data_IF_548510618149
#
_entry.id   IF_548510618149
#
_cell.length_a   1.000
_cell.length_b   1.000
_cell.length_c   1.000
_cell.angle_alpha   90.00
_cell.angle_beta   90.00
_cell.angle_gamma   90.00
#
_symmetry.space_group_name_H-M   'P 1'
#
loop_
_entity.id
_entity.type
_entity.pdbx_description
1 polymer ?
#
# COMPACT_ATOMS: atom_id res chain seq x y z
N UNK A 1 12.87 0.43 -0.18
CA UNK A 1 13.21 -0.80 -1.30
C UNK A 1 13.01 0.20 -2.47
N UNK A 2 11.70 0.57 -2.97
CA UNK A 2 11.74 1.74 -4.14
C UNK A 2 12.60 2.45 -4.18
N UNK A 3 13.49 3.56 -3.40
CA UNK A 3 14.46 4.45 -3.82
C UNK A 3 15.71 3.42 -4.55
N UNK A 4 15.85 2.13 -3.91
CA UNK A 4 17.08 1.52 -4.24
C UNK A 4 16.43 1.15 -5.73
N UNK A 5 15.23 0.68 -5.94
CA UNK A 5 14.99 0.54 -6.92
C UNK A 5 15.23 1.44 -8.42
N UNK A 6 14.69 2.66 -7.92
CA UNK A 6 14.76 3.72 -8.74
C UNK A 6 16.13 3.97 -8.99
N UNK A 7 16.91 4.45 -8.04
CA UNK A 7 18.52 4.15 -8.64
C UNK A 7 18.96 3.30 -9.50
N UNK A 8 18.94 2.47 -9.46
CA UNK A 8 19.16 1.59 -10.17
C UNK A 8 18.18 1.32 -11.21
N UNK A 9 17.26 1.54 -11.42
CA UNK A 9 16.47 1.60 -12.91
C UNK A 9 17.07 3.06 -13.62
N UNK A 10 17.50 3.99 -13.26
CA UNK A 10 18.02 4.82 -13.83
C UNK A 10 19.51 4.91 -14.07
N UNK A 11 20.22 4.19 -13.41
CA UNK A 11 21.50 3.65 -13.37
C UNK A 11 21.89 2.80 -15.07
N UNK A 12 20.77 2.14 -15.24
CA UNK A 12 20.15 0.89 -16.60
C UNK A 12 19.87 1.38 -17.07
N UNK A 13 19.37 2.62 -17.16
CA UNK A 13 18.87 3.36 -18.38
C UNK A 13 18.90 5.14 -18.19
N UNK A 14 20.03 5.25 -18.60
CA UNK A 14 20.66 6.57 -18.64
C UNK A 14 19.79 7.72 -19.51
N UNK A 15 19.32 8.79 -18.90
CA UNK A 15 18.67 9.46 -19.38
C UNK A 15 17.16 9.96 -19.81
N UNK A 16 16.04 8.19 -19.39
CA UNK A 16 14.92 8.30 -19.48
C UNK A 16 13.99 9.20 -18.38
N UNK A 17 14.52 9.22 -17.47
CA UNK A 17 14.42 9.76 -16.39
C UNK A 17 15.39 10.99 -16.09
N UNK A 18 14.69 12.54 -15.54
CA UNK A 18 15.92 13.69 -15.47
C UNK A 18 16.77 13.63 -14.18
N UNK A 19 15.64 12.35 -13.16
CA UNK A 19 16.40 12.76 -11.29
C UNK A 19 15.42 11.03 -11.17
N UNK A 20 16.23 10.24 -9.95
CA UNK A 20 15.69 9.62 -9.21
C UNK A 20 14.59 9.47 -9.16
N UNK A 21 14.37 10.72 -8.52
CA UNK A 21 12.35 10.87 -7.26
C UNK A 21 11.56 11.24 -9.13
N UNK A 22 11.62 11.49 -10.04
CA UNK A 22 10.87 11.36 -10.89
C UNK A 22 10.59 10.05 -11.19
N UNK A 23 11.84 8.99 -11.27
CA UNK A 23 11.03 7.11 -11.77
C UNK A 23 10.65 6.68 -10.08
N UNK A 24 11.15 7.40 -9.22
CA UNK A 24 10.47 6.63 -8.12
C UNK A 24 8.84 7.03 -8.02
N UNK A 25 8.86 8.92 -7.95
CA UNK A 25 7.31 8.97 -8.11
C UNK A 25 6.39 8.24 -9.26
N UNK A 26 6.88 8.10 -10.48
CA UNK A 26 6.15 7.50 -11.33
C UNK A 26 6.08 5.46 -11.04
N UNK A 27 7.26 5.39 -10.29
CA UNK A 27 6.57 3.65 -9.90
C UNK A 27 5.34 4.08 -8.96
N UNK A 28 5.08 4.70 -8.35
CA UNK A 28 3.56 4.93 -7.06
C UNK A 28 3.12 5.14 -8.23
N UNK A 29 3.02 5.74 -9.14
CA UNK A 29 2.06 6.05 -9.96
C UNK A 29 1.10 4.59 -10.88
N UNK A 30 2.42 4.17 -11.08
CA UNK A 30 2.36 2.71 -11.47
C UNK A 30 1.76 1.89 -11.17
N UNK A 31 1.92 1.83 -10.05
CA UNK A 31 1.32 0.74 -8.79
C UNK A 31 -0.03 1.25 -8.95
N UNK A 32 -0.26 2.27 -8.13
CA UNK A 32 -1.82 2.93 -8.17
C UNK A 32 -2.55 2.61 -9.06
N UNK A 33 -2.28 2.84 -10.54
CA UNK A 33 -2.42 2.29 -11.75
C UNK A 33 -2.87 1.15 -11.74
N UNK A 34 -2.20 0.43 -11.61
CA UNK A 34 -2.31 -1.40 -11.32
C UNK A 34 -3.91 -1.60 -10.74
N UNK A 35 -3.70 -0.83 -9.26
CA UNK A 35 -4.80 -1.25 -8.36
C UNK A 35 -5.94 -0.47 -9.00
N UNK A 36 -6.02 0.35 -9.87
CA UNK A 36 -7.35 1.43 -10.40
C UNK A 36 -8.17 0.51 -11.66
N UNK A 37 -7.30 0.08 -12.44
CA UNK A 37 -7.33 -1.10 -13.16
C UNK A 37 -8.25 -2.63 -12.77
N UNK A 38 -7.31 -2.90 -12.07
CA UNK A 38 -7.51 -4.69 -12.08
C UNK A 38 -8.18 -5.07 -10.44
N UNK A 39 -8.59 -4.04 -9.59
CA UNK A 39 -9.51 -4.19 -8.39
C UNK A 39 -10.67 -3.89 -8.73
N UNK A 40 -11.65 -4.81 -8.56
CA UNK A 40 -13.00 -4.65 -9.00
C UNK A 40 -13.95 -3.77 -8.32
N UNK A 41 -13.88 -3.44 -7.10
CA UNK A 41 -14.06 -2.48 -5.79
C UNK A 41 -13.88 -1.04 -7.11
N UNK A 42 -12.89 -1.26 -7.64
CA UNK A 42 -12.84 1.05 -8.44
C UNK A 42 -13.42 0.58 -9.38
N UNK A 43 -14.65 1.27 -9.18
CA UNK A 43 -15.86 1.63 -9.94
C UNK A 43 -15.34 2.62 -11.30
N UNK A 44 -14.34 3.49 -11.31
CA UNK A 44 -14.12 5.04 -12.07
C UNK A 44 -12.29 4.16 -12.57
N UNK A 45 -12.33 3.33 -13.96
CA UNK A 45 -11.17 3.29 -14.17
C UNK A 45 -10.25 3.78 -14.71
N UNK A 46 -9.69 5.08 -14.83
CA UNK A 46 -8.91 6.14 -15.49
C UNK A 46 -8.36 5.25 -16.97
N UNK A 47 -8.16 6.15 -17.78
CA UNK A 47 -7.88 5.73 -19.52
C UNK A 47 -6.90 6.48 -19.70
N UNK A 48 -5.90 5.83 -20.53
CA UNK A 48 -4.59 6.21 -20.79
C UNK A 48 -4.39 7.77 -21.09
N UNK A 49 -4.84 8.47 -21.54
CA UNK A 49 -5.39 10.06 -21.56
C UNK A 49 -5.18 10.76 -20.12
N UNK A 50 -5.82 10.21 -19.22
CA UNK A 50 -6.56 10.66 -17.69
C UNK A 50 -4.77 9.97 -17.18
N UNK A 51 -4.33 8.93 -17.26
CA UNK A 51 -3.03 8.61 -17.14
C UNK A 51 -1.85 9.65 -17.21
N UNK A 52 -2.06 10.13 -18.42
CA UNK A 52 -0.60 11.00 -19.20
C UNK A 52 -1.23 12.38 -18.47
N UNK A 53 -2.45 12.55 -18.39
CA UNK A 53 -3.01 13.98 -17.62
C UNK A 53 -2.37 13.95 -15.94
N UNK A 54 -2.97 13.12 -15.72
CA UNK A 54 -2.22 12.87 -13.93
C UNK A 54 -0.76 12.86 -13.83
N UNK A 55 0.20 12.60 -14.79
CA UNK A 55 1.78 12.81 -14.68
C UNK A 55 1.97 13.82 -15.00
N UNK A 56 1.29 14.82 -15.47
CA UNK A 56 1.96 16.13 -16.17
C UNK A 56 2.95 16.85 -14.81
N UNK A 57 4.17 17.33 -15.40
CA UNK A 57 4.96 18.44 -14.04
C UNK A 57 5.95 17.16 -13.96
N UNK A 58 6.16 15.79 -13.60
CA UNK A 58 6.45 14.94 -13.04
C UNK A 58 8.01 14.65 -13.23
N UNK A 59 8.48 15.24 -14.20
CA UNK A 59 9.67 14.84 -14.68
C UNK A 59 10.73 16.67 -14.50
N UNK A 60 10.95 16.89 -13.05
CA UNK A 60 11.13 17.91 -12.57
C UNK A 60 10.65 18.97 -13.07
N UNK A 61 9.61 19.10 -12.96
CA UNK A 61 8.65 20.29 -13.65
C UNK A 61 7.69 20.38 -15.25
N UNK A 62 8.82 19.56 -15.72
CA UNK A 62 8.50 19.23 -17.25
C UNK A 62 7.51 17.73 -17.15
N UNK A 63 7.08 17.65 -18.81
CA UNK A 63 6.42 16.14 -18.96
C UNK A 63 7.44 15.26 -19.18
N UNK A 64 6.49 14.09 -18.97
CA UNK A 64 7.26 12.50 -19.78
C UNK A 64 7.04 12.45 -21.28
N UNK A 65 7.35 11.67 -22.02
CA UNK A 65 7.08 11.32 -23.58
C UNK A 65 5.82 10.91 -23.09
N UNK A 66 4.59 11.34 -24.03
CA UNK A 66 3.53 10.58 -23.89
C UNK A 66 3.60 9.15 -24.31
N UNK A 67 3.94 8.69 -25.02
CA UNK A 67 4.39 7.75 -25.69
C UNK A 67 4.68 6.46 -24.89
N UNK A 68 5.70 7.17 -23.67
CA UNK A 68 6.03 5.75 -22.75
C UNK A 68 4.92 6.03 -21.76
N UNK A 69 4.27 6.97 -21.04
CA UNK A 69 3.13 7.04 -20.57
C UNK A 69 1.89 6.23 -20.35
N UNK A 70 1.80 6.32 -22.35
CA UNK A 70 0.50 5.10 -22.77
C UNK A 70 0.97 3.89 -22.72
N UNK A 71 2.36 3.46 -23.10
CA UNK A 71 2.93 2.07 -23.56
C UNK A 71 3.01 1.19 -21.93
N UNK A 72 3.48 2.31 -20.76
CA UNK A 72 3.45 1.75 -19.63
C UNK A 72 1.53 2.15 -18.82
N UNK A 73 1.03 2.37 -19.57
CA UNK A 73 -0.53 2.26 -19.12
C UNK A 73 -0.77 1.32 -19.44
N UNK A 74 -0.79 0.61 -21.25
CA UNK A 74 -1.66 -0.33 -21.79
C UNK A 74 -0.95 -1.98 -20.92
N UNK A 75 0.33 -1.36 -20.63
CA UNK A 75 1.48 -2.77 -19.76
C UNK A 75 0.33 -3.28 -19.07
N UNK A 76 0.13 -2.15 -17.98
CA UNK A 76 -0.49 -2.86 -16.54
C UNK A 76 -1.89 -3.15 -17.26
N UNK A 77 -2.90 -2.62 -18.15
CA UNK A 77 -4.19 -2.76 -18.21
C UNK A 77 -4.28 -4.41 -18.65
N UNK A 78 -3.55 -4.54 -19.81
CA UNK A 78 -3.15 -6.22 -20.11
C UNK A 78 -2.70 -6.90 -19.46
N UNK A 79 -2.13 -6.79 -18.45
CA UNK A 79 -1.35 -7.39 -17.50
C UNK A 79 -0.96 -7.34 -15.99
N UNK A 80 -2.18 -7.55 -14.96
CA UNK A 80 -1.68 -6.85 -13.80
C UNK A 80 -0.39 -7.65 -13.61
N UNK A 81 0.34 -7.13 -11.97
CA UNK A 81 0.95 -7.23 -11.31
C UNK A 81 1.16 -8.60 -11.18
N UNK A 82 2.35 -9.45 -11.31
CA UNK A 82 1.93 -11.02 -10.73
C UNK A 82 3.14 -10.82 -9.33
N UNK A 83 2.28 -10.81 -8.35
CA UNK A 83 2.88 -10.57 -7.16
C UNK A 83 2.96 -12.28 -6.11
N UNK A 84 4.42 -12.25 -5.95
CA UNK A 84 4.57 -13.34 -5.23
C UNK A 84 3.96 -13.94 -4.26
N UNK A 85 3.40 -15.01 -3.89
CA UNK A 85 2.58 -16.16 -3.05
C UNK A 85 3.91 -15.96 -1.87
N UNK A 86 4.01 -14.71 -0.90
CA UNK A 86 4.85 -14.70 0.22
C UNK A 86 4.40 -13.95 1.20
N UNK A 87 4.16 -14.75 2.04
CA UNK A 87 3.59 -14.32 3.26
C UNK A 87 3.32 -13.28 4.03
N UNK A 88 2.70 -12.27 3.27
CA UNK A 88 1.52 -11.28 3.56
C UNK A 88 2.52 -10.11 4.32
N UNK A 89 3.87 -10.05 4.58
CA UNK A 89 4.00 -8.54 4.62
C UNK A 89 5.03 -7.47 3.55
N UNK A 90 4.57 -7.23 2.44
CA UNK A 90 5.06 -6.19 1.97
C UNK A 90 4.55 -4.84 2.00
N UNK A 91 5.15 -3.82 1.33
CA UNK A 91 4.66 -2.31 1.51
C UNK A 91 3.93 -1.98 0.82
N UNK A 92 3.94 -2.76 -0.87
CA UNK A 92 3.06 -2.89 -1.41
C UNK A 92 1.50 -2.93 -1.03
N UNK A 93 0.88 -3.96 -0.31
CA UNK A 93 -0.34 -4.33 -0.10
C UNK A 93 -1.02 -3.17 1.22
N UNK A 94 0.42 -2.57 1.68
CA UNK A 94 -0.46 -1.53 2.63
C UNK A 94 -1.52 -0.33 1.86
N UNK A 95 -1.31 0.51 1.05
CA UNK A 95 -1.40 0.95 0.26
C UNK A 95 -2.54 0.55 -1.20
N UNK A 96 -2.69 -0.53 -1.72
CA UNK A 96 -2.55 -1.14 -3.01
C UNK A 96 -4.15 -1.86 -2.71
N UNK A 97 -4.18 -2.77 -1.56
CA UNK A 97 -5.74 -3.09 -1.34
C UNK A 97 -6.12 -3.47 0.51
N UNK A 98 -6.81 -1.68 0.82
CA UNK A 98 -7.59 -2.43 2.10
C UNK A 98 -8.77 -3.05 2.02
N UNK A 99 -8.78 -4.06 3.58
CA UNK A 99 -9.65 -4.86 3.38
C UNK A 99 -10.90 -3.49 3.33
N UNK A 100 -10.90 -2.70 3.79
CA UNK A 100 -12.45 -1.80 3.21
C UNK A 100 -11.82 -0.32 3.31
N UNK A 101 -12.51 0.94 2.37
CA UNK A 101 -12.41 1.86 2.40
C UNK A 101 -13.90 2.84 1.95
N UNK A 102 -14.10 3.70 2.33
CA UNK A 102 -15.23 4.30 2.39
C UNK A 102 -15.51 5.35 3.24
N UNK A 103 -16.81 6.30 2.81
CA UNK A 103 -16.90 7.42 3.85
C UNK A 103 -18.18 7.20 5.33
N UNK A 104 -17.87 6.82 6.18
CA UNK A 104 -17.94 7.20 7.39
C UNK A 104 -18.70 8.44 8.44
N UNK A 105 -19.53 8.54 9.18
CA UNK A 105 -19.35 9.84 9.97
C UNK A 105 -19.25 8.80 11.53
N UNK A 106 -18.16 10.06 11.93
CA UNK A 106 -17.49 9.68 13.56
C UNK A 106 -18.14 10.39 14.68
N UNK A 107 -18.28 9.94 15.37
CA UNK A 107 -18.35 11.11 16.60
C UNK A 107 -17.52 11.54 17.31
N UNK A 108 -16.97 12.70 17.90
CA UNK A 108 -16.06 12.81 18.37
C UNK A 108 -15.63 12.64 20.17
N UNK A 109 -14.72 12.45 20.55
CA UNK A 109 -13.85 12.26 21.92
C UNK A 109 -14.69 13.20 22.82
N UNK A 110 -13.85 14.00 23.44
CA UNK A 110 -14.24 15.17 24.01
C UNK A 110 -15.09 15.58 23.68
N UNK A 111 -14.90 16.22 22.63
CA UNK A 111 -16.45 17.09 21.97
C UNK A 111 -17.18 16.30 21.26
N UNK A 112 -18.60 16.16 21.50
CA UNK A 112 -19.59 15.17 20.82
C UNK A 112 -20.44 15.64 19.70
N UNK A 113 -18.95 15.94 18.83
CA UNK A 113 -19.89 16.51 16.95
C UNK A 113 -19.69 15.62 16.18
N UNK A 114 -20.29 15.11 15.33
CA UNK A 114 -20.18 14.19 14.14
C UNK A 114 -19.25 14.93 12.99
N UNK A 115 -18.56 13.98 12.46
CA UNK A 115 -17.66 14.67 11.51
C UNK A 115 -17.87 13.55 10.25
N UNK A 116 -17.99 13.53 9.28
CA UNK A 116 -17.60 12.72 7.92
C UNK A 116 -16.12 12.61 7.54
N UNK A 117 -15.78 11.62 7.54
CA UNK A 117 -14.17 11.17 7.09
C UNK A 117 -14.23 10.09 6.13
N UNK A 118 -13.19 9.90 5.61
CA UNK A 118 -12.61 8.76 4.45
C UNK A 118 -11.78 7.63 5.47
N UNK A 119 -12.17 6.88 5.68
CA UNK A 119 -11.91 5.43 6.34
C UNK A 119 -11.28 4.81 5.43
N UNK A 120 -10.19 4.24 5.65
CA UNK A 120 -9.57 3.49 5.11
C UNK A 120 -9.23 1.72 6.87
N UNK A 121 -9.72 0.70 6.12
CA UNK A 121 -9.11 0.18 7.09
C UNK A 121 -8.06 -1.14 6.53
N UNK A 122 -6.88 -1.12 6.95
CA UNK A 122 -5.63 -1.93 6.90
C UNK A 122 -4.79 -2.28 7.98
N UNK A 123 -4.29 -4.07 7.68
CA UNK A 123 -2.85 -3.91 8.60
C UNK A 123 -3.49 -3.71 9.97
N UNK A 124 -5.17 -4.46 10.44
CA UNK A 124 -5.70 -4.28 11.96
C UNK A 124 -5.36 -2.62 12.24
N UNK A 125 -5.37 -1.85 11.54
CA UNK A 125 -5.65 -0.72 12.19
C UNK A 125 -6.56 0.32 11.14
N UNK A 126 -7.18 1.31 11.67
CA UNK A 126 -8.59 1.61 11.13
C UNK A 126 -8.14 3.43 11.13
N UNK A 127 -7.67 3.95 9.81
CA UNK A 127 -7.53 4.96 9.72
C UNK A 127 -8.26 6.01 9.15
N UNK A 128 -8.00 7.57 9.34
CA UNK A 128 -9.04 8.07 8.40
C UNK A 128 -8.34 9.68 8.62
N UNK A 129 -9.37 9.71 7.47
CA UNK A 129 -8.71 11.46 6.47
C UNK A 129 -9.91 11.93 6.38
N UNK A 130 -9.79 13.40 6.04
CA UNK A 130 -10.39 14.33 5.94
C UNK A 130 -10.73 15.03 4.44
N UNK A 131 -10.18 14.42 3.97
CA UNK A 131 -10.39 14.34 2.08
C UNK A 131 -9.95 12.96 1.71
N UNK A 132 -10.30 12.37 0.37
CA UNK A 132 -9.68 11.31 0.04
C UNK A 132 -8.50 11.50 -0.16
N UNK A 133 -8.20 12.51 -1.10
CA UNK A 133 -6.54 13.42 -1.57
C UNK A 133 -5.22 13.36 -0.40
N UNK A 134 -6.17 13.20 0.69
CA UNK A 134 -4.95 13.48 1.74
C UNK A 134 -3.85 12.79 2.05
N UNK A 135 -2.50 13.02 2.31
CA UNK A 135 -1.17 12.00 2.35
C UNK A 135 -1.49 11.56 3.58
N UNK A 136 -1.80 12.02 4.66
CA UNK A 136 -1.23 12.04 5.71
C UNK A 136 -3.23 11.94 6.86
N UNK A 137 -3.42 11.12 7.73
CA UNK A 137 -4.38 10.41 8.55
C UNK A 137 -4.87 11.07 9.28
N UNK A 138 -5.83 11.81 9.30
CA UNK A 138 -6.52 12.80 10.24
C UNK A 138 -6.30 11.75 11.50
N UNK A 139 -7.05 10.91 11.77
CA UNK A 139 -5.80 10.19 12.63
C UNK A 139 -6.00 8.34 12.50
N UNK A 140 -5.42 7.65 13.32
CA UNK A 140 -4.92 6.31 13.43
C UNK A 140 -5.56 5.35 14.18
N UNK A 141 -6.43 4.37 14.48
CA UNK A 141 -7.09 4.01 15.84
C UNK A 141 -6.56 2.18 15.48
N UNK A 142 -5.72 1.59 16.70
CA UNK A 142 -5.23 0.37 16.02
C UNK A 142 -6.46 -0.35 16.39
N UNK A 143 -6.86 -1.92 16.48
CA UNK A 143 -7.52 -3.01 15.98
C UNK A 143 -7.62 -3.49 17.17
N UNK A 144 -6.41 -3.38 18.07
CA UNK A 144 -5.56 -4.77 18.62
C UNK A 144 -6.71 -4.30 19.86
N UNK A 145 -6.96 -5.40 20.31
CA UNK A 145 -8.07 -5.57 22.07
C UNK A 145 -9.01 -5.08 21.75
N UNK A 146 -9.75 -4.34 20.57
CA UNK A 146 -10.70 -3.54 20.11
C UNK A 146 -11.97 -5.05 19.73
N UNK A 147 -13.33 -4.25 20.40
CA UNK A 147 -14.50 -4.99 19.47
C UNK A 147 -15.57 -4.12 19.36
N UNK A 148 -16.17 -4.90 18.10
CA UNK A 148 -17.66 -4.06 17.28
C UNK A 148 -18.81 -4.62 18.40
N UNK A 149 -19.65 -3.87 18.49
CA UNK A 149 -21.01 -3.01 18.63
C UNK A 149 -21.88 -2.67 17.69
N UNK A 150 -23.04 -3.15 18.00
CA UNK A 150 -24.08 -2.69 17.51
C UNK A 150 -24.29 -1.29 18.54
N UNK A 151 -25.20 -0.21 17.93
CA UNK A 151 -25.52 0.50 19.23
C UNK A 151 -26.54 1.26 18.22
N UNK A 152 -28.03 1.94 18.55
CA UNK A 152 -28.79 2.70 18.53
C UNK A 152 -28.28 3.80 18.94
N UNK A 153 -28.64 5.10 17.70
CA UNK A 153 -28.11 6.46 17.97
C UNK A 153 -29.55 7.54 17.68
N UNK A 154 -29.49 8.46 18.61
CA UNK A 154 -31.06 9.62 18.72
C UNK A 154 -31.11 10.20 17.29
N UNK A 155 -29.47 10.55 16.52
CA UNK A 155 -29.74 11.23 15.15
C UNK A 155 -29.36 10.34 14.54
N UNK A 156 -28.37 9.59 14.48
CA UNK A 156 -28.01 9.21 13.08
C UNK A 156 -28.15 7.57 13.03
N UNK A 157 -28.15 6.95 11.87
CA UNK A 157 -28.58 5.94 11.81
C UNK A 157 -27.69 4.69 11.58
N UNK A 158 -27.51 3.30 11.47
CA UNK A 158 -26.74 2.54 10.90
C UNK A 158 -25.29 2.56 11.91
N UNK A 159 -25.36 2.69 13.56
CA UNK A 159 -24.46 3.33 14.38
C UNK A 159 -23.79 1.64 15.05
N UNK A 160 -22.32 1.82 14.72
CA UNK A 160 -21.64 0.87 15.66
C UNK A 160 -20.59 1.54 16.75
N UNK A 161 -20.14 0.48 17.83
CA UNK A 161 -18.81 0.84 18.65
C UNK A 161 -17.70 0.23 18.50
N UNK A 162 -16.95 0.85 18.36
CA UNK A 162 -15.20 0.48 18.70
C UNK A 162 -15.21 0.04 20.02
N UNK A 163 -14.78 -0.43 21.13
CA UNK A 163 -14.97 -0.78 22.53
C UNK A 163 -14.02 -1.45 22.99
N UNK A 164 -13.21 -1.05 23.76
CA UNK A 164 -12.13 -2.38 24.75
C UNK A 164 -12.71 -3.55 25.70
N UNK A 165 -13.55 -4.31 25.72
CA UNK A 165 -14.38 -5.49 26.36
C UNK A 165 -13.10 -5.50 27.63
N UNK A 166 -12.15 -5.70 27.57
CA UNK A 166 -11.36 -6.11 28.97
C UNK A 166 -10.92 -4.86 29.42
N UNK A 167 -11.02 -3.58 29.06
CA UNK A 167 -10.79 -2.12 29.58
C UNK A 167 -12.49 -1.39 29.64
N UNK A 168 -13.04 -1.74 30.90
CA UNK A 168 -14.37 -0.82 30.13
C UNK A 168 -13.93 0.76 30.64
N UNK A 169 -14.27 1.64 30.39
CA UNK A 169 -13.72 3.01 30.77
C UNK A 169 -12.74 3.67 30.78
N UNK A 170 -11.66 2.82 29.70
CA UNK A 170 -10.52 3.50 29.70
C UNK A 170 -10.33 4.19 28.31
N UNK A 171 -9.51 4.87 28.17
CA UNK A 171 -9.54 5.57 26.94
C UNK A 171 -8.87 4.64 25.77
N UNK A 172 -9.18 4.36 24.75
CA UNK A 172 -8.43 3.42 23.38
C UNK A 172 -7.27 4.04 23.04
N UNK A 173 -6.16 3.68 22.92
CA UNK A 173 -4.84 3.84 22.38
C UNK A 173 -5.01 4.22 21.10
N UNK A 174 -4.99 5.63 20.58
CA UNK A 174 -5.20 5.93 19.58
C UNK A 174 -4.43 7.20 18.61
N UNK A 175 -4.06 7.76 17.77
CA UNK A 175 -3.93 9.39 17.80
C UNK A 175 -4.26 10.03 16.78
N UNK A 176 -4.30 11.32 16.61
CA UNK A 176 -5.44 11.92 15.73
C UNK A 176 -4.41 13.25 15.41
N UNK A 177 -4.26 13.64 14.62
CA UNK A 177 -3.89 15.28 14.15
C UNK A 177 -4.83 16.54 14.38
N UNK A 178 -4.20 17.39 14.98
CA UNK A 178 -5.11 18.62 15.58
C UNK A 178 -4.79 19.93 14.18
N UNK A 179 -5.58 20.87 14.27
CA UNK A 179 -5.75 21.58 13.25
C UNK A 179 -4.09 22.48 12.84
N UNK A 180 -3.49 22.63 14.26
CA UNK A 180 -1.99 23.04 14.01
C UNK A 180 -0.83 21.78 13.04
N UNK A 181 -1.29 20.70 13.26
CA UNK A 181 -0.66 19.61 12.36
C UNK A 181 0.17 18.57 13.64
N UNK A 182 -0.18 19.38 14.96
CA UNK A 182 0.51 18.29 15.72
C UNK A 182 -0.26 16.91 16.52
N UNK A 183 0.69 15.84 16.46
CA UNK A 183 -0.30 14.47 16.59
C UNK A 183 -0.19 14.75 18.36
N UNK A 184 -1.48 14.39 18.75
CA UNK A 184 -1.64 14.01 19.84
C UNK A 184 -2.67 12.39 20.34
N UNK A 185 -2.34 12.20 21.38
CA UNK A 185 -3.15 10.89 21.33
C UNK A 185 -4.98 11.17 21.30
N UNK A 186 -5.83 9.71 20.98
CA UNK A 186 -7.10 10.30 21.20
C UNK A 186 -7.75 10.41 22.41
N UNK A 187 -9.02 11.01 22.58
CA UNK A 187 -9.71 11.13 23.72
C UNK A 187 -10.99 10.71 23.76
N UNK A 188 -11.21 8.80 23.34
CA UNK A 188 -12.01 8.05 22.80
C UNK A 188 -12.09 7.09 23.96
N UNK A 189 -12.92 7.00 24.61
CA UNK A 189 -13.42 5.99 25.05
C UNK A 189 -14.29 4.51 24.66
N UNK A 190 -15.02 5.00 23.63
CA UNK A 190 -15.57 4.29 22.39
C UNK A 190 -15.08 5.42 21.09
N UNK A 191 -15.30 4.54 20.29
CA UNK A 191 -15.24 5.25 18.67
C UNK A 191 -16.87 4.68 18.52
N UNK A 192 -17.74 5.51 18.12
CA UNK A 192 -19.04 5.68 17.40
C UNK A 192 -19.12 5.87 16.38
N UNK A 193 -19.83 5.42 15.33
CA UNK A 193 -19.34 5.53 14.17
C UNK A 193 -20.70 5.34 13.13
N UNK A 194 -21.13 5.57 11.94
CA UNK A 194 -22.24 5.41 11.61
C UNK A 194 -22.48 5.53 9.78
N UNK A 195 -22.94 4.77 9.27
CA UNK A 195 -22.58 4.32 8.07
C UNK A 195 -23.99 4.56 7.23
N UNK A 196 -23.60 4.68 5.68
CA UNK A 196 -24.32 5.60 5.20
C UNK A 196 -25.79 4.17 4.67
N UNK A 197 -25.44 3.28 5.05
CA UNK A 197 -26.69 2.34 5.04
C UNK A 197 -26.88 1.36 6.26
N UNK A 198 -27.82 0.50 6.43
CA UNK A 198 -27.67 -0.82 6.81
C UNK A 198 -26.36 -1.80 6.19
N UNK A 199 -26.09 -1.79 4.74
CA UNK A 199 -25.71 -2.84 4.06
C UNK A 199 -24.03 -2.85 4.48
N UNK A 200 -23.87 -1.38 4.14
CA UNK A 200 -22.56 -0.68 4.35
C UNK A 200 -22.09 -0.53 6.02
N UNK A 201 -23.48 -0.97 7.02
CA UNK A 201 -22.72 -1.48 8.25
C UNK A 201 -22.24 -2.75 8.74
N UNK A 202 -22.89 -3.66 7.74
CA UNK A 202 -22.55 -5.03 8.35
C UNK A 202 -21.74 -4.60 7.45
N UNK A 203 -21.56 -4.95 6.43
CA UNK A 203 -19.95 -5.23 5.77
C UNK A 203 -18.68 -4.01 6.25
N UNK A 204 -18.77 -3.01 6.85
CA UNK A 204 -17.76 -2.63 7.76
C UNK A 204 -17.24 -3.32 9.11
N UNK A 205 -18.30 -3.54 9.49
CA UNK A 205 -18.46 -4.38 10.99
C UNK A 205 -17.79 -6.00 10.54
N UNK A 206 -18.24 -6.27 9.77
CA UNK A 206 -17.71 -7.74 8.76
C UNK A 206 -16.21 -7.53 8.81
N UNK A 207 -15.90 -6.76 8.11
CA UNK A 207 -14.58 -6.22 7.75
C UNK A 207 -13.57 -6.57 9.18
N UNK A 208 -13.92 -5.43 10.07
CA UNK A 208 -13.02 -5.06 11.11
C UNK A 208 -12.71 -5.91 12.18
N UNK A 209 -14.00 -7.08 12.35
CA UNK A 209 -14.13 -7.99 12.60
C UNK A 209 -12.99 -9.50 12.28
N UNK A 210 -13.00 -9.19 10.79
CA UNK A 210 -11.83 -10.04 10.32
C UNK A 210 -10.60 -9.72 10.63
N UNK A 211 -9.78 -8.99 10.71
CA UNK A 211 -9.07 -8.09 10.92
C UNK A 211 -8.27 -9.70 12.20
N UNK A 212 -6.82 -9.97 11.99
CA UNK A 212 -6.30 -10.94 12.49
C UNK A 212 -6.48 -10.57 13.52
N UNK A 213 -6.45 -11.04 15.14
CA UNK A 213 -6.04 -10.90 16.42
C UNK A 213 -4.99 -11.46 17.01
N UNK A 214 -4.16 -11.26 17.86
CA UNK A 214 -3.26 -11.61 18.68
C UNK A 214 -3.23 -12.89 19.45
N UNK A 215 -2.98 -14.61 18.97
CA UNK A 215 -2.85 -15.56 19.26
C UNK A 215 -2.58 -16.69 17.93
N UNK A 216 -1.30 -17.53 18.09
CA UNK A 216 -0.38 -18.00 19.07
C UNK A 216 0.61 -18.74 18.30
N UNK A 217 1.75 -18.22 18.57
CA UNK A 217 3.44 -19.10 18.35
C UNK A 217 4.21 -18.03 18.60
N UNK A 218 5.47 -18.27 19.65
CA UNK A 218 6.61 -17.72 19.21
C UNK A 218 7.58 -18.28 17.93
N UNK A 219 7.33 -17.13 17.26
CA UNK A 219 7.98 -17.66 15.57
C UNK A 219 9.52 -17.30 16.24
N UNK A 220 9.86 -18.54 16.18
CA UNK A 220 11.46 -19.14 16.07
C UNK A 220 12.50 -17.91 15.72
N UNK A 221 13.67 -17.49 16.00
CA UNK A 221 14.70 -16.61 15.29
C UNK A 221 14.88 -16.89 14.27
N UNK A 222 14.15 -16.80 12.80
CA UNK A 222 14.61 -17.25 11.50
C UNK A 222 15.93 -16.55 11.39
N UNK A 223 16.80 -17.44 10.97
CA UNK A 223 18.55 -16.85 10.19
C UNK A 223 17.46 -16.36 8.55
N UNK A 224 18.36 -15.18 8.28
CA UNK A 224 18.69 -14.71 6.93
C UNK A 224 18.32 -15.54 5.86
N UNK A 225 17.35 -15.37 4.68
CA UNK A 225 17.47 -16.08 3.67
C UNK A 225 18.33 -14.91 2.72
N UNK A 226 19.14 -15.93 1.98
CA UNK A 226 19.91 -15.52 1.04
C UNK A 226 18.90 -15.92 -0.58
N UNK A 227 18.75 -14.71 -1.61
CA UNK A 227 18.52 -15.13 -2.58
C UNK A 227 17.58 -14.10 -3.10
N UNK A 228 18.09 -12.60 -3.53
CA UNK A 228 17.74 -12.32 -4.60
C UNK A 228 18.05 -13.09 -5.90
N UNK A 229 16.90 -13.97 -6.26
CA UNK A 229 16.43 -14.51 -7.45
C UNK A 229 15.07 -14.20 -8.15
N UNK A 230 14.72 -13.83 -9.06
CA UNK A 230 13.66 -13.41 -10.18
C UNK A 230 12.93 -12.45 -10.04
N UNK A 231 13.23 -11.03 -10.45
CA UNK A 231 12.36 -10.61 -10.72
C UNK A 231 13.15 -10.19 -12.55
N UNK A 232 13.97 -11.06 -13.33
CA UNK A 232 14.62 -11.13 -14.25
C UNK A 232 13.59 -11.21 -15.67
N UNK A 233 12.40 -11.51 -15.75
CA UNK A 233 11.52 -12.00 -16.56
C UNK A 233 10.53 -11.02 -17.23
N UNK A 234 10.25 -9.66 -16.99
CA UNK A 234 9.69 -8.74 -17.64
C UNK A 234 10.29 -7.73 -18.71
N UNK A 235 11.45 -7.37 -17.98
CA UNK A 235 12.51 -6.61 -18.89
C UNK A 235 12.97 -7.01 -20.25
N UNK A 236 12.93 -8.70 -20.49
CA UNK A 236 13.11 -9.37 -21.90
C UNK A 236 11.88 -8.81 -22.83
N UNK A 237 10.92 -8.55 -22.04
CA UNK A 237 9.26 -8.62 -23.73
C UNK A 237 9.59 -7.27 -24.44
N UNK A 238 10.48 -6.01 -23.92
CA UNK A 238 10.42 -5.30 -24.18
C UNK A 238 11.80 -5.03 -25.63
N UNK A 239 13.15 -6.17 -25.71
CA UNK A 239 13.26 -6.51 -26.63
C UNK A 239 14.45 -6.05 -26.53
N UNK A 240 15.63 -6.12 -25.31
CA UNK A 240 16.67 -5.84 -25.22
C UNK A 240 17.87 -6.29 -25.29
N UNK A 241 17.54 -8.12 -25.08
CA UNK A 241 18.60 -9.02 -24.94
C UNK A 241 18.35 -9.89 -26.07
N UNK A 242 19.93 -11.01 -26.59
CA UNK A 242 19.57 -12.18 -26.59
C UNK A 242 21.06 -12.90 -25.57
N UNK A 243 20.46 -14.34 -26.60
CA UNK A 243 21.02 -15.61 -25.32
C UNK A 243 22.58 -16.17 -25.62
N UNK A 244 23.06 -15.81 -24.76
CA UNK A 244 24.96 -16.87 -24.25
C UNK A 244 25.30 -17.19 -22.80
N UNK A 245 26.02 -18.11 -22.66
CA UNK A 245 26.64 -18.97 -21.78
C UNK A 245 27.98 -18.96 -21.28
N UNK A 246 28.80 -18.88 -20.05
CA UNK A 246 29.81 -18.93 -19.93
C UNK A 246 29.90 -18.72 -18.39
N UNK A 247 30.55 -19.60 -17.83
CA UNK A 247 30.97 -19.79 -15.70
C UNK A 247 32.07 -19.23 -15.41
N UNK A 248 31.96 -19.40 -13.85
CA UNK A 248 33.31 -18.96 -13.33
C UNK A 248 33.00 -19.11 -11.79
N UNK A 249 34.10 -19.83 -11.19
CA UNK A 249 34.12 -20.50 -9.63
C UNK A 249 34.93 -19.44 -8.98
N UNK A 250 34.38 -19.72 -7.22
CA UNK A 250 34.76 -18.99 -6.31
C UNK A 250 35.52 -19.73 -5.54
N UNK A 251 36.76 -18.91 -4.59
CA UNK A 251 37.72 -20.11 -3.51
C UNK A 251 37.81 -18.94 -2.73
N UNK A 252 38.07 -18.84 -1.34
CA UNK A 252 37.78 -19.83 -0.88
C UNK A 252 37.94 -19.42 0.97
N UNK A 253 38.20 -20.97 2.10
CA UNK A 253 38.11 -21.22 2.91
C UNK A 253 37.35 -21.42 3.45
N UNK A 254 37.06 -23.05 4.11
CA UNK A 254 36.31 -23.75 5.02
C UNK A 254 34.99 -24.46 4.04
N UNK A 255 34.98 -25.68 4.77
CA UNK A 255 34.49 -26.54 3.45
C UNK A 255 32.68 -26.95 4.00
N UNK A 256 32.14 -26.55 2.55
CA UNK A 256 31.03 -27.65 2.70
C UNK A 256 30.16 -26.57 1.02
N UNK A 257 31.13 -26.92 0.25
CA UNK A 257 30.39 -25.72 -1.80
C UNK A 257 30.08 -26.41 -2.16
N UNK A 258 28.44 -27.09 -2.36
CA UNK A 258 28.26 -27.67 -3.76
C UNK A 258 28.26 -26.47 -4.57
N UNK A 259 28.46 -26.51 -5.91
CA UNK A 259 29.06 -25.86 -7.23
C UNK A 259 27.53 -24.74 -7.83
N UNK A 260 27.73 -23.72 -7.05
CA UNK A 260 26.74 -22.88 -7.77
C UNK A 260 27.16 -22.18 -8.69
N UNK A 261 26.42 -22.34 -9.43
CA UNK A 261 26.83 -21.53 -11.11
C UNK A 261 26.44 -20.52 -10.82
N UNK A 262 27.31 -19.54 -11.25
CA UNK A 262 27.03 -17.86 -11.20
C UNK A 262 27.10 -17.43 -12.51
N UNK A 263 25.98 -16.86 -13.47
CA UNK A 263 25.72 -16.10 -14.77
C UNK A 263 26.12 -14.09 -14.69
N UNK A 264 27.37 -14.11 -15.22
CA UNK A 264 27.20 -12.49 -15.49
C UNK A 264 26.90 -12.35 -17.05
N UNK A 265 26.42 -11.44 -16.81
CA UNK A 265 26.47 -10.98 -18.65
C UNK A 265 26.99 -9.23 -18.74
N UNK A 266 28.01 -9.19 -19.67
CA UNK A 266 28.52 -7.74 -20.56
C UNK A 266 27.69 -7.31 -21.38
N UNK A 267 27.57 -6.16 -20.86
CA UNK A 267 27.03 -4.87 -21.81
C UNK A 267 27.82 -3.99 -22.78
N UNK A 268 27.75 -4.68 -24.42
CA UNK A 268 28.74 -3.92 -24.88
C UNK A 268 27.40 -2.93 -25.92
N UNK A 269 28.24 -1.71 -25.51
CA UNK A 269 27.53 -0.72 -26.67
C UNK A 269 27.10 -0.48 -27.79
N UNK A 270 25.91 -0.23 -28.42
CA UNK A 270 25.30 0.69 -29.23
C UNK A 270 24.63 2.18 -28.77
#
# INVERSE_FOLDING_TARGET
MMEAFASRYCLCNPGVFQSTDTCYVLSFAIIMLNTSLHNHNVRDKPTAERFVTMNRGINEGGDLPEELLRNLYESIKNEPFKIPEDDGNDLTHTFFNPDREGWLLKLGGRVKTWKRRWFILTDNCLYYFEYTTDKEPRGIIPLENLSIREVEDPRKPNCFELYNPSHKGQVIKACKTEADGRVVEGNHVVYRISAPSPEEKEEWMKSIRCAPGPSSEPRRPRVLPVHAVRWESECARVGVCTRGSVYACACGSVPACERVRLRVWECTRI
#
